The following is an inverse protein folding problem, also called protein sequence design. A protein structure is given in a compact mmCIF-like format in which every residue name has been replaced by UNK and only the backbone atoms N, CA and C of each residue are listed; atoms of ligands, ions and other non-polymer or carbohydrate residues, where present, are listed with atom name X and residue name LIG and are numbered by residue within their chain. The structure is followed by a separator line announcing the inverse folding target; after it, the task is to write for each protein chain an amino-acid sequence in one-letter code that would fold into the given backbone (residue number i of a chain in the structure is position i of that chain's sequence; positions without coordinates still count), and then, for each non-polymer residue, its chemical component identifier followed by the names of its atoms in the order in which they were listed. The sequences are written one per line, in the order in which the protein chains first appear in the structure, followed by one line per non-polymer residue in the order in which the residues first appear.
data_IF_398125104512
#
_entry.id   IF_398125104512
#
_cell.length_a   1.000
_cell.length_b   1.000
_cell.length_c   1.000
_cell.angle_alpha   90.00
_cell.angle_beta   90.00
_cell.angle_gamma   90.00
#
_symmetry.space_group_name_H-M   'P 1'
#
loop_
_entity.id
_entity.type
_entity.pdbx_description
1 polymer ?
#
# COMPACT_ATOMS: atom_id res chain seq x y z
N UNK A 1 -31.16 -1.23 2.39
CA UNK A 1 -31.16 -1.37 3.59
C UNK A 1 -30.37 -1.58 4.64
N UNK A 2 -29.15 -2.02 3.88
CA UNK A 2 -27.74 -2.31 4.86
C UNK A 2 -27.27 -0.91 5.20
N UNK A 3 -27.16 0.10 4.01
CA UNK A 3 -26.66 1.38 3.69
C UNK A 3 -27.40 2.27 5.00
N UNK A 4 -28.79 1.89 5.00
CA UNK A 4 -29.67 3.24 5.50
C UNK A 4 -29.29 2.80 6.73
N UNK A 5 -29.11 1.73 7.71
CA UNK A 5 -28.95 1.46 9.03
C UNK A 5 -27.30 2.06 9.12
N UNK A 6 -26.57 1.65 8.07
CA UNK A 6 -25.03 2.34 8.19
C UNK A 6 -25.18 3.76 8.34
N UNK A 7 -25.94 4.34 7.21
CA UNK A 7 -26.05 6.01 7.94
C UNK A 7 -26.67 6.34 9.00
N UNK A 8 -27.58 5.83 9.69
CA UNK A 8 -28.09 6.19 11.11
C UNK A 8 -27.10 6.02 11.69
N UNK A 9 -26.15 4.93 11.68
CA UNK A 9 -25.11 4.61 12.98
C UNK A 9 -24.53 5.77 13.10
N UNK A 10 -23.91 5.77 11.74
CA UNK A 10 -22.56 6.97 11.44
C UNK A 10 -23.63 8.45 12.07
N UNK A 11 -24.16 8.22 12.06
CA UNK A 11 -24.87 9.99 12.40
C UNK A 11 -25.42 9.79 13.65
N UNK A 12 -25.73 8.43 14.47
CA UNK A 12 -25.91 8.79 15.73
C UNK A 12 -24.53 8.72 16.31
N UNK A 13 -22.85 8.13 15.59
CA UNK A 13 -22.25 8.62 16.43
C UNK A 13 -21.40 9.32 16.04
N UNK A 14 -21.69 10.34 15.06
CA UNK A 14 -21.15 11.68 15.67
C UNK A 14 -22.09 12.90 16.11
N UNK A 15 -23.08 12.40 16.33
CA UNK A 15 -23.85 12.69 17.66
C UNK A 15 -23.62 12.59 19.01
N UNK A 16 -23.06 11.61 19.04
CA UNK A 16 -22.75 11.20 20.53
C UNK A 16 -21.27 12.14 20.46
N UNK A 17 -20.00 12.15 19.18
CA UNK A 17 -19.00 12.79 19.78
C UNK A 17 -18.90 14.01 19.78
N UNK A 18 -20.36 14.63 19.33
CA UNK A 18 -20.58 15.95 19.34
C UNK A 18 -20.98 16.32 20.45
N UNK A 19 -21.64 15.52 21.68
CA UNK A 19 -22.14 15.91 22.84
C UNK A 19 -20.61 15.80 23.79
N UNK A 20 -19.59 14.87 23.20
CA UNK A 20 -18.69 14.80 24.22
C UNK A 20 -17.82 15.83 23.95
N UNK A 21 -18.14 17.02 22.70
CA UNK A 21 -17.35 17.63 22.68
C UNK A 21 -16.60 17.82 21.34
N UNK A 22 -17.05 17.14 20.68
CA UNK A 22 -16.40 17.04 19.07
C UNK A 22 -17.02 18.18 18.18
N UNK A 23 -16.07 19.03 17.54
CA UNK A 23 -16.47 20.60 17.07
C UNK A 23 -16.43 20.02 15.41
N UNK A 24 -17.42 19.79 14.79
CA UNK A 24 -17.83 19.71 13.35
C UNK A 24 -16.76 20.25 12.41
N UNK A 25 -16.38 21.75 12.51
CA UNK A 25 -15.68 22.62 11.99
C UNK A 25 -14.34 21.49 12.27
N UNK A 26 -13.74 21.60 12.89
CA UNK A 26 -12.21 20.92 13.23
C UNK A 26 -12.41 19.62 12.87
N UNK A 27 -13.19 18.69 12.83
CA UNK A 27 -13.47 17.43 11.96
C UNK A 27 -13.23 17.53 10.75
N UNK A 28 -14.19 18.41 9.72
CA UNK A 28 -14.39 18.81 8.60
C UNK A 28 -12.58 18.95 8.22
N UNK A 29 -12.00 19.47 9.01
CA UNK A 29 -10.55 20.31 8.52
C UNK A 29 -9.78 18.95 8.64
N UNK A 30 -9.98 18.40 9.71
CA UNK A 30 -8.83 16.90 9.86
C UNK A 30 -9.19 15.94 8.56
N UNK A 31 -10.16 15.88 8.04
CA UNK A 31 -10.51 14.65 7.05
C UNK A 31 -10.19 15.62 5.37
N UNK A 32 -10.36 16.85 5.23
CA UNK A 32 -9.65 17.61 4.60
C UNK A 32 -8.20 17.31 4.54
N UNK A 33 -7.15 17.51 5.77
CA UNK A 33 -6.08 17.21 5.79
C UNK A 33 -5.47 16.19 5.84
N UNK A 34 -6.26 15.02 5.95
CA UNK A 34 -5.99 13.72 5.97
C UNK A 34 -6.00 13.64 4.35
N UNK A 35 -7.17 13.54 3.19
CA UNK A 35 -7.07 13.82 2.10
C UNK A 35 -6.41 14.14 1.30
N UNK A 36 -5.31 15.29 1.26
CA UNK A 36 -4.37 16.54 0.92
C UNK A 36 -3.33 15.71 1.26
N UNK A 37 -2.93 15.21 2.49
CA UNK A 37 -1.71 14.25 2.93
C UNK A 37 -1.81 12.70 1.73
N UNK A 38 -3.32 11.98 2.03
CA UNK A 38 -3.30 10.75 1.38
C UNK A 38 -2.55 11.12 -0.50
N UNK A 39 -3.41 12.07 -0.91
CA UNK A 39 -2.95 12.27 -2.31
C UNK A 39 -1.58 12.27 -2.62
N UNK A 40 -0.99 13.16 -1.40
CA UNK A 40 0.86 13.38 -1.45
C UNK A 40 0.85 11.92 -1.44
N UNK A 41 0.87 10.91 -0.61
CA UNK A 41 1.36 9.77 -0.65
C UNK A 41 1.20 9.21 -2.13
N UNK A 42 0.02 9.23 -2.80
CA UNK A 42 -0.50 8.32 -3.93
C UNK A 42 0.78 9.01 -4.94
N UNK A 43 1.02 10.56 -4.80
CA UNK A 43 1.74 10.98 -6.04
C UNK A 43 3.08 10.32 -6.13
N UNK A 44 3.51 10.25 -5.26
CA UNK A 44 4.94 9.63 -4.29
C UNK A 44 4.55 7.91 -4.95
N UNK A 45 3.92 7.66 -4.36
CA UNK A 45 3.79 6.04 -4.49
C UNK A 45 3.65 5.84 -6.21
N UNK A 46 2.75 6.42 -6.93
CA UNK A 46 3.20 6.35 -8.54
C UNK A 46 4.56 6.63 -9.33
N UNK A 47 5.15 7.62 -8.54
CA UNK A 47 6.33 8.15 -9.26
C UNK A 47 7.61 7.14 -8.80
N UNK A 48 7.23 6.35 -7.61
CA UNK A 48 8.08 5.40 -7.27
C UNK A 48 8.23 4.16 -7.83
N UNK A 49 7.00 3.86 -8.29
CA UNK A 49 6.40 2.37 -9.13
C UNK A 49 7.63 3.14 -10.65
N UNK A 50 7.08 3.98 -10.95
CA UNK A 50 7.26 4.74 -12.44
C UNK A 50 8.86 4.36 -12.94
N UNK A 51 9.85 4.61 -12.23
CA UNK A 51 10.84 5.31 -11.76
C UNK A 51 11.85 4.22 -11.41
N UNK A 52 11.46 3.78 -10.55
CA UNK A 52 11.78 2.89 -9.92
C UNK A 52 11.43 1.19 -9.94
N UNK A 53 10.51 0.75 -10.87
CA UNK A 53 10.09 -0.53 -11.34
C UNK A 53 10.26 -0.74 -12.34
N UNK A 54 10.34 -1.62 -13.03
CA UNK A 54 10.11 -2.10 -14.68
C UNK A 54 9.70 -3.33 -14.93
N UNK A 55 8.64 -3.15 -15.20
CA UNK A 55 7.63 -4.63 -15.96
C UNK A 55 7.75 -4.94 -17.22
N UNK A 56 7.70 -6.13 -17.63
CA UNK A 56 8.14 -7.24 -18.77
C UNK A 56 7.60 -8.25 -18.21
N UNK A 57 6.95 -9.05 -19.77
CA UNK A 57 6.46 -10.42 -19.74
C UNK A 57 5.09 -10.13 -19.80
N UNK A 58 4.11 -8.77 -20.06
CA UNK A 58 2.77 -8.36 -20.09
C UNK A 58 2.61 -8.52 -18.58
N UNK A 59 3.39 -7.60 -17.65
CA UNK A 59 2.85 -7.29 -15.98
C UNK A 59 2.93 -8.84 -15.85
N UNK A 60 3.86 -9.77 -16.32
CA UNK A 60 3.90 -10.92 -15.23
C UNK A 60 5.55 -11.34 -14.23
N UNK A 61 6.22 -10.06 -14.35
CA UNK A 61 7.10 -10.23 -13.99
C UNK A 61 7.41 -8.50 -13.88
N UNK A 62 8.59 -8.29 -13.04
CA UNK A 62 8.87 -6.87 -12.37
C UNK A 62 10.61 -6.80 -11.76
N UNK A 63 10.90 -5.59 -11.87
CA UNK A 63 12.64 -5.92 -11.44
C UNK A 63 12.42 -4.67 -10.43
N UNK A 64 12.63 -4.44 -9.30
CA UNK A 64 12.27 -3.42 -8.09
C UNK A 64 14.12 -2.88 -7.99
N UNK A 65 14.53 -1.53 -8.32
CA UNK A 65 15.90 -1.28 -7.81
C UNK A 65 15.86 -0.79 -6.62
N UNK A 66 17.20 -0.46 -5.92
CA UNK A 66 17.20 -0.11 -4.82
C UNK A 66 16.64 0.91 -4.21
N UNK A 67 16.34 1.67 -5.47
CA UNK A 67 16.07 2.68 -4.57
C UNK A 67 14.38 2.92 -4.71
N UNK A 68 13.87 2.37 -5.09
CA UNK A 68 12.76 1.65 -4.90
C UNK A 68 12.06 1.80 -3.19
N UNK A 69 13.06 0.95 -2.70
CA UNK A 69 13.16 0.51 -1.08
C UNK A 69 13.80 2.02 -0.32
N UNK A 70 14.53 3.44 -1.11
CA UNK A 70 14.84 4.04 -0.34
C UNK A 70 13.65 5.45 -0.30
N UNK A 71 12.50 5.07 -0.46
CA UNK A 71 10.85 5.78 -0.01
C UNK A 71 10.89 5.96 1.36
N UNK A 72 9.88 6.57 1.51
CA UNK A 72 9.72 6.72 2.82
C UNK A 72 8.70 5.91 3.10
N UNK A 73 8.50 5.00 4.17
CA UNK A 73 7.94 3.83 4.97
C UNK A 73 6.54 3.73 3.74
N UNK A 74 5.88 4.68 4.71
CA UNK A 74 4.62 4.68 3.44
C UNK A 74 4.35 4.38 2.32
N UNK A 75 5.25 5.36 1.04
CA UNK A 75 5.32 5.18 -0.14
C UNK A 75 5.84 3.71 -0.46
N UNK A 76 6.69 3.38 0.14
CA UNK A 76 7.52 1.94 0.02
C UNK A 76 6.44 0.97 -0.05
N UNK A 77 5.91 1.01 1.41
CA UNK A 77 4.27 -0.42 1.44
C UNK A 77 3.44 0.22 0.05
N UNK A 78 2.73 1.23 0.07
CA UNK A 78 1.39 1.40 -1.13
C UNK A 78 2.58 0.78 -2.29
N UNK A 79 3.84 1.31 -2.73
CA UNK A 79 4.31 0.95 -4.31
C UNK A 79 4.50 -0.73 -4.34
N UNK A 80 4.82 -0.89 -3.04
CA UNK A 80 4.75 -2.56 -3.08
C UNK A 80 3.92 -3.61 -3.16
N UNK A 81 3.23 -2.90 -2.05
CA UNK A 81 1.48 -3.56 -2.82
C UNK A 81 1.02 -3.40 -4.17
N UNK A 82 1.27 -2.15 -4.98
CA UNK A 82 0.60 -1.73 -5.81
C UNK A 82 1.44 -2.85 -7.00
N UNK A 83 2.71 -3.25 -6.95
CA UNK A 83 2.88 -4.21 -8.14
C UNK A 83 2.71 -5.35 -7.44
N UNK A 84 2.73 -5.92 -6.21
CA UNK A 84 1.76 -7.36 -6.35
C UNK A 84 0.74 -7.13 -6.12
N UNK A 85 -0.22 -6.32 -6.46
CA UNK A 85 -1.42 -6.40 -7.07
C UNK A 85 -1.42 -6.35 -9.10
N UNK A 86 -0.24 -5.74 -9.36
CA UNK A 86 -0.08 -5.29 -10.66
C UNK A 86 0.25 -7.57 -11.62
N UNK A 87 1.23 -7.62 -10.72
CA UNK A 87 1.49 -8.70 -10.66
C UNK A 87 0.77 -10.34 -10.63
N UNK A 88 0.41 -10.14 -9.18
CA UNK A 88 -0.09 -11.37 -8.98
C UNK A 88 -1.76 -11.34 -8.84
N UNK A 89 -2.86 -9.89 -9.54
CA UNK A 89 -4.16 -10.06 -9.59
C UNK A 89 -5.25 -10.33 -8.80
N UNK A 90 -4.73 -10.47 -7.52
CA UNK A 90 -5.82 -10.24 -6.43
C UNK A 90 -6.44 -9.63 -6.17
N UNK A 91 -7.73 -10.01 -6.07
CA UNK A 91 -8.94 -9.02 -5.92
C UNK A 91 -8.77 -8.32 -4.09
N UNK A 92 -8.21 -9.23 -3.19
CA UNK A 92 -8.36 -8.76 -2.55
C UNK A 92 -6.89 -8.42 -1.26
N UNK A 93 -6.31 -6.90 -0.80
CA UNK A 93 -4.67 -6.77 -1.01
C UNK A 93 -4.48 -7.98 0.22
N UNK A 94 -3.24 -8.15 0.15
CA UNK A 94 -2.32 -8.71 0.74
C UNK A 94 -1.97 -8.25 2.34
N UNK A 95 -2.40 -9.18 3.38
CA UNK A 95 -2.33 -8.51 4.51
C UNK A 95 -1.22 -7.66 5.23
N UNK A 96 -1.07 -6.22 5.90
CA UNK A 96 0.08 -5.25 5.74
C UNK A 96 0.74 -6.12 6.56
N UNK A 97 0.36 -6.80 7.83
CA UNK A 97 2.06 -7.19 8.32
C UNK A 97 2.69 -8.31 7.43
N UNK A 98 2.55 -8.92 6.69
CA UNK A 98 3.14 -9.98 5.71
C UNK A 98 3.78 -8.98 4.85
N UNK A 99 3.36 -7.85 4.50
CA UNK A 99 3.94 -7.25 4.19
C UNK A 99 5.21 -6.42 4.48
N UNK A 100 4.98 -5.85 5.89
CA UNK A 100 5.83 -5.04 6.84
C UNK A 100 6.79 -6.19 7.12
N UNK A 101 7.01 -7.51 7.14
CA UNK A 101 7.92 -8.58 7.57
C UNK A 101 8.96 -8.73 6.27
N UNK A 102 8.33 -8.59 4.91
CA UNK A 102 8.88 -8.67 3.71
C UNK A 102 10.03 -7.86 3.68
N UNK A 103 9.10 -6.36 3.73
CA UNK A 103 10.25 -5.21 3.85
C UNK A 103 11.41 -4.99 4.42
N UNK A 104 10.96 -5.82 5.50
CA UNK A 104 12.10 -5.68 6.86
C UNK A 104 13.43 -6.80 6.12
N UNK A 105 12.82 -8.20 5.70
CA UNK A 105 13.70 -9.08 5.01
C UNK A 105 14.67 -8.41 4.17
N UNK A 106 13.61 -6.85 2.88
CA UNK A 106 14.60 -6.94 1.94
C UNK A 106 15.81 -5.62 2.76
N UNK A 107 15.41 -5.06 3.57
CA UNK A 107 16.58 -4.35 4.00
C UNK A 107 17.79 -5.23 5.02
N UNK A 108 17.39 -5.80 5.13
CA UNK A 108 18.71 -6.98 5.56
C UNK A 108 19.88 -7.48 4.84
N UNK A 109 19.23 -6.93 3.65
CA UNK A 109 20.32 -7.05 2.53
C UNK A 109 20.82 -8.63 2.17
N UNK A 110 19.85 -10.04 2.66
CA UNK A 110 20.35 -11.23 2.40
C UNK A 110 19.28 -11.54 1.05
N UNK A 111 19.65 -12.75 0.48
CA UNK A 111 19.17 -13.01 -0.64
C UNK A 111 18.11 -14.41 -0.41
N UNK A 112 16.72 -14.13 -0.65
CA UNK A 112 16.02 -14.74 -0.19
C UNK A 112 14.97 -15.00 -1.51
N UNK A 113 14.31 -15.80 -1.18
CA UNK A 113 12.75 -16.65 -1.95
C UNK A 113 11.29 -16.58 -1.44
N UNK A 114 10.30 -15.97 -1.34
CA UNK A 114 9.08 -15.37 -0.95
C UNK A 114 8.12 -15.68 -1.44
N UNK A 115 6.92 -16.70 -1.69
CA UNK A 115 5.75 -16.53 -2.18
C UNK A 115 4.91 -15.70 -1.39
N UNK A 116 4.23 -14.68 -2.05
CA UNK A 116 3.21 -13.50 -1.44
C UNK A 116 2.18 -13.03 -2.48
N UNK A 117 0.44 -13.12 -2.25
CA UNK A 117 0.09 -12.14 -2.77
C UNK A 117 -0.20 -12.81 -4.31
N UNK A 118 0.14 -14.54 -4.93
CA UNK A 118 0.04 -14.73 -6.20
C UNK A 118 1.16 -14.39 -6.95
N UNK A 119 2.40 -14.10 -6.20
CA UNK A 119 4.04 -13.63 -6.59
C UNK A 119 5.14 -14.53 -6.17
N UNK A 120 6.29 -14.74 -6.52
CA UNK A 120 7.35 -15.34 -6.09
C UNK A 120 8.36 -14.20 -6.08
N UNK A 121 8.95 -13.37 -4.87
CA UNK A 121 9.53 -12.68 -4.47
C UNK A 121 11.07 -12.98 -4.51
N UNK A 122 11.88 -12.33 -5.02
CA UNK A 122 13.18 -12.60 -4.92
C UNK A 122 13.70 -11.41 -5.08
N UNK A 123 15.00 -11.63 -3.73
CA UNK A 123 16.07 -10.98 -3.54
C UNK A 123 17.37 -10.92 -4.19
N UNK A 124 17.96 -10.98 -4.94
CA UNK A 124 18.88 -11.19 -6.07
C UNK A 124 19.90 -9.67 -5.99
N UNK A 125 21.21 -9.74 -5.27
CA UNK A 125 22.03 -8.47 -4.71
C UNK A 125 21.03 -7.45 -4.53
N UNK A 126 21.00 -5.93 -5.12
CA UNK A 126 20.20 -5.06 -4.76
C UNK A 126 19.13 -4.79 -5.49
N UNK A 127 18.76 -5.57 -6.05
CA UNK A 127 17.35 -5.58 -7.16
C UNK A 127 16.04 -6.92 -6.28
N UNK A 128 15.20 -6.40 -6.57
CA UNK A 128 13.99 -7.44 -5.68
C UNK A 128 13.12 -7.88 -7.41
N UNK A 129 13.23 -8.75 -7.64
CA UNK A 129 12.48 -9.19 -8.73
C UNK A 129 11.35 -10.10 -8.22
N UNK A 130 10.27 -9.78 -8.62
CA UNK A 130 8.56 -10.04 -8.07
C UNK A 130 8.26 -11.10 -9.83
N UNK A 131 7.76 -11.82 -9.48
CA UNK A 131 7.44 -12.87 -10.68
C UNK A 131 5.86 -13.38 -10.11
N UNK A 132 5.08 -13.78 -11.16
CA UNK A 132 3.72 -13.99 -10.81
C UNK A 132 3.82 -15.45 -10.75
N UNK A 133 3.00 -16.08 -9.91
CA UNK A 133 3.44 -17.74 -9.30
C UNK A 133 1.98 -18.47 -10.63
N UNK A 134 2.77 -19.48 -10.68
CA UNK A 134 1.89 -20.34 -11.61
C UNK A 134 1.10 -21.18 -10.49
#
# INVERSE_FOLDING_TARGET
EQEKFKRIKMRNLIKSLQAEGLNFDKFDLTIKNLKLANNSIEYFTEKNVKDNSHFFSKNKSAILNDDFFNCPKEVVFRSFTNVLRIIGKKYYPVRGKKIDNLLQLIKLNRSFKITLGNCIIRKVNRSVIVTKEH
#
